data_IF_001350141480
#
_entry.id   IF_001350141480
#
_cell.length_a   1.000
_cell.length_b   1.000
_cell.length_c   1.000
_cell.angle_alpha   90.00
_cell.angle_beta   90.00
_cell.angle_gamma   90.00
#
_symmetry.space_group_name_H-M   'P 1'
#
loop_
_entity.id
_entity.type
_entity.pdbx_description
1 polymer ?
#
# COMPACT_ATOMS: atom_id res chain seq x y z
N UNK A 1 24.90 -5.39 6.90
CA UNK A 1 24.94 -4.26 7.41
C UNK A 1 23.29 -4.26 7.28
N UNK A 2 22.35 -4.34 8.27
CA UNK A 2 20.93 -4.28 8.74
C UNK A 2 20.16 -3.19 8.19
N UNK A 3 19.91 -3.52 6.96
CA UNK A 3 18.73 -2.16 6.40
C UNK A 3 17.80 -1.81 7.50
N UNK A 4 17.57 -1.15 8.31
CA UNK A 4 16.65 -0.67 9.54
C UNK A 4 16.23 0.10 8.31
N UNK A 5 14.50 -0.07 7.87
CA UNK A 5 13.86 0.50 7.52
C UNK A 5 13.72 1.97 7.97
N UNK A 6 13.93 2.95 7.45
CA UNK A 6 13.76 4.12 8.36
C UNK A 6 12.32 4.22 8.21
N UNK A 7 12.15 3.54 9.40
CA UNK A 7 10.88 3.65 10.57
C UNK A 7 10.68 4.51 10.82
N UNK A 8 9.05 5.33 10.11
CA UNK A 8 8.42 5.99 10.15
C UNK A 8 8.04 6.73 11.76
N UNK A 9 8.98 7.54 12.28
CA UNK A 9 8.70 7.93 13.38
C UNK A 9 7.35 8.06 13.78
N UNK A 10 6.68 7.24 13.65
CA UNK A 10 4.92 7.20 14.42
C UNK A 10 5.03 7.53 16.03
N UNK A 11 4.90 8.71 15.84
CA UNK A 11 4.91 9.34 17.80
C UNK A 11 3.42 8.91 18.28
N UNK A 12 2.22 8.87 16.87
CA UNK A 12 1.17 8.88 17.78
C UNK A 12 0.10 7.29 16.66
N UNK A 13 -0.14 6.86 17.64
CA UNK A 13 -1.26 5.77 17.37
C UNK A 13 -2.36 6.39 16.20
N UNK A 14 -2.48 7.62 16.63
CA UNK A 14 -3.67 7.94 15.87
C UNK A 14 -3.34 8.97 14.56
N UNK A 15 -2.14 8.60 14.13
CA UNK A 15 -0.91 9.62 13.32
C UNK A 15 -1.08 8.19 12.44
N UNK A 16 -1.06 7.16 12.85
CA UNK A 16 -0.61 6.06 12.21
C UNK A 16 -2.16 5.46 11.77
N UNK A 17 -3.21 5.81 12.23
CA UNK A 17 -4.41 5.73 11.98
C UNK A 17 -4.70 6.32 10.74
N UNK A 18 -4.80 7.62 10.83
CA UNK A 18 -4.74 8.63 9.65
C UNK A 18 -4.33 8.16 8.37
N UNK A 19 -2.96 7.67 8.41
CA UNK A 19 -2.04 7.29 7.39
C UNK A 19 -2.64 5.73 6.89
N UNK A 20 -3.38 5.33 7.83
CA UNK A 20 -3.77 3.69 7.33
C UNK A 20 -4.97 4.13 6.42
N UNK A 21 -5.51 4.95 6.85
CA UNK A 21 -7.21 5.11 6.21
C UNK A 21 -6.52 6.05 4.84
N UNK A 22 -5.83 6.92 5.16
CA UNK A 22 -5.48 7.61 3.96
C UNK A 22 -4.64 6.99 2.73
N UNK A 23 -4.11 6.11 2.87
CA UNK A 23 -3.63 4.95 2.04
C UNK A 23 -4.70 3.85 1.43
N UNK A 24 -5.43 3.42 2.00
CA UNK A 24 -6.66 2.50 1.71
C UNK A 24 -7.03 3.62 0.78
N UNK A 25 -7.74 4.61 0.72
CA UNK A 25 -8.45 5.63 -0.76
C UNK A 25 -7.14 5.97 -1.58
N UNK A 26 -5.77 5.75 -1.46
CA UNK A 26 -4.84 5.99 -2.70
C UNK A 26 -4.70 4.88 -3.15
N UNK A 27 -4.18 3.48 -2.34
CA UNK A 27 -3.48 2.25 -3.13
C UNK A 27 -4.91 1.69 -3.49
N UNK A 28 -6.13 1.10 -3.06
CA UNK A 28 -6.74 0.27 -3.00
C UNK A 28 -8.22 1.08 -4.25
N UNK A 29 -7.89 0.12 -5.64
CA UNK A 29 -8.93 1.08 -6.33
C UNK A 29 -10.49 0.38 -6.41
N UNK A 30 -10.57 -0.65 -5.85
CA UNK A 30 -12.18 -1.27 -5.50
C UNK A 30 -12.20 -0.25 -4.46
N UNK A 31 -14.05 -0.05 -4.90
CA UNK A 31 -14.74 0.40 -4.00
C UNK A 31 -15.38 -0.15 -2.77
N UNK A 32 -15.60 -1.38 -3.05
CA UNK A 32 -16.29 -2.65 -2.11
C UNK A 32 -14.89 -2.83 -1.01
N UNK A 33 -13.91 -3.08 -1.95
CA UNK A 33 -12.45 -3.17 -0.70
C UNK A 33 -12.43 -2.01 -0.17
N UNK A 34 -12.40 -0.82 -0.59
CA UNK A 34 -11.94 0.57 0.20
C UNK A 34 -12.97 0.29 1.85
N UNK A 35 -14.22 0.25 1.31
CA UNK A 35 -15.13 0.58 2.33
C UNK A 35 -15.06 -0.40 3.38
N UNK A 36 -15.04 -1.66 3.42
CA UNK A 36 -14.34 -3.07 3.91
C UNK A 36 -12.63 -2.56 4.55
N UNK A 37 -11.85 -2.64 4.36
CA UNK A 37 -10.88 -2.14 5.03
C UNK A 37 -10.95 -1.21 5.70
N UNK A 38 -11.64 0.12 5.11
CA UNK A 38 -11.65 1.23 6.08
C UNK A 38 -12.79 1.01 6.96
N UNK A 39 -14.05 0.11 7.00
CA UNK A 39 -14.76 0.13 8.27
C UNK A 39 -14.44 -0.75 8.95
N UNK A 40 -13.40 -1.92 8.60
CA UNK A 40 -12.38 -2.80 9.84
C UNK A 40 -11.21 -2.09 10.51
N UNK A 41 -10.54 -1.20 9.69
CA UNK A 41 -9.80 -0.27 10.55
C UNK A 41 -10.07 0.68 11.45
N UNK A 42 -11.31 1.07 11.15
CA UNK A 42 -12.22 1.64 12.19
C UNK A 42 -12.41 0.98 13.24
N UNK A 43 -13.21 0.13 12.73
CA UNK A 43 -13.60 -1.29 14.01
C UNK A 43 -12.50 -1.26 15.20
N UNK A 44 -11.32 -1.90 14.47
CA UNK A 44 -10.52 -2.63 15.56
C UNK A 44 -9.44 -1.55 16.09
N UNK A 45 -9.45 -0.41 16.00
CA UNK A 45 -9.15 1.14 16.09
C UNK A 45 -9.50 0.93 17.51
N UNK A 46 -11.37 1.43 17.31
CA UNK A 46 -12.02 2.03 18.59
C UNK A 46 -12.01 0.42 19.46
N UNK A 47 -11.81 -0.95 19.33
CA UNK A 47 -11.91 -1.67 20.11
C UNK A 47 -10.28 -1.29 21.00
N UNK A 48 -9.20 -1.52 20.02
CA UNK A 48 -7.76 -1.51 20.70
C UNK A 48 -7.26 -0.23 21.09
N UNK A 49 -8.06 0.84 20.75
CA UNK A 49 -7.34 2.51 20.97
C UNK A 49 -7.63 2.33 23.13
N UNK A 50 -8.36 1.11 23.80
CA UNK A 50 -8.94 1.13 25.08
C UNK A 50 -7.74 0.43 25.95
N UNK A 51 -7.20 -0.17 25.12
CA UNK A 51 -5.51 -0.79 25.78
C UNK A 51 -5.16 -0.25 26.49
N UNK A 52 -4.82 -0.61 27.40
CA UNK A 52 -3.99 0.32 28.70
C UNK A 52 -2.83 -0.54 28.91
N UNK A 53 -2.73 -1.70 28.35
CA UNK A 53 -1.04 -2.16 28.80
C UNK A 53 -0.22 -1.94 27.42
N UNK A 54 0.92 -1.23 27.74
CA UNK A 54 1.79 -0.85 26.80
C UNK A 54 2.77 -1.17 25.73
N UNK A 55 2.76 -2.59 26.43
CA UNK A 55 3.55 -3.97 25.27
C UNK A 55 2.20 -4.35 24.27
N UNK A 56 1.08 -4.28 24.53
CA UNK A 56 0.12 -4.29 23.90
C UNK A 56 -0.44 -3.40 22.69
N UNK A 57 -0.26 -2.02 23.37
CA UNK A 57 -0.18 -0.93 22.47
C UNK A 57 0.76 -0.85 21.42
N UNK A 58 2.21 -1.07 21.86
CA UNK A 58 2.88 -1.88 20.91
C UNK A 58 3.37 -1.99 19.82
N UNK A 59 2.53 -3.58 20.04
CA UNK A 59 2.20 -4.69 19.49
C UNK A 59 1.53 -4.41 18.47
N UNK A 60 0.37 -3.53 18.79
CA UNK A 60 -0.64 -2.52 17.76
C UNK A 60 -0.80 -1.95 17.06
N UNK A 61 0.70 -0.76 17.57
CA UNK A 61 1.20 -0.02 16.23
C UNK A 61 1.92 -0.32 15.50
N UNK A 62 3.14 -2.21 15.78
CA UNK A 62 3.64 -2.33 14.84
C UNK A 62 2.62 -3.07 13.90
N UNK A 63 1.90 -4.11 14.13
CA UNK A 63 0.74 -5.04 13.27
C UNK A 63 0.47 -3.17 12.42
N UNK A 64 -0.10 -2.39 12.72
CA UNK A 64 -0.52 -1.29 11.86
C UNK A 64 0.21 -0.73 10.98
N UNK A 65 1.85 -0.98 11.39
CA UNK A 65 2.72 -0.50 10.72
C UNK A 65 2.94 -1.26 9.54
N UNK A 66 3.23 -2.59 9.84
CA UNK A 66 3.02 -3.78 8.91
C UNK A 66 2.02 -3.54 8.15
N UNK A 67 0.76 -3.38 8.31
CA UNK A 67 -0.51 -3.20 7.51
C UNK A 67 -0.10 -1.74 6.53
N UNK A 68 0.17 -0.90 6.70
CA UNK A 68 0.63 0.18 6.04
C UNK A 68 1.77 -0.33 4.99
N UNK A 69 2.80 -0.63 5.23
CA UNK A 69 3.70 -1.25 4.46
C UNK A 69 3.30 -2.10 3.13
N UNK A 70 2.27 -3.19 3.62
CA UNK A 70 1.79 -4.16 2.90
C UNK A 70 0.94 -3.26 1.89
N UNK A 71 0.33 -2.17 2.53
CA UNK A 71 -0.41 -1.71 1.53
C UNK A 71 0.15 -0.98 0.11
N UNK A 72 1.73 -0.34 0.94
CA UNK A 72 2.36 0.18 -0.05
C UNK A 72 3.83 -0.50 -1.32
N UNK A 73 3.70 -1.82 -0.59
CA UNK A 73 4.83 -2.98 -1.36
C UNK A 73 4.13 -2.85 -2.02
N UNK A 74 4.99 -2.93 -3.66
CA UNK A 74 4.87 -3.34 -4.71
C UNK A 74 4.84 -5.66 -5.17
N UNK A 75 4.09 -5.71 -5.45
CA UNK A 75 3.59 -7.30 -5.60
C UNK A 75 4.97 -8.03 -5.72
N UNK A 76 6.31 -7.52 -6.13
CA UNK A 76 7.33 -7.85 -6.36
C UNK A 76 8.23 -6.92 -5.92
N UNK A 77 8.25 -6.57 -4.67
CA UNK A 77 9.68 -6.11 -4.52
C UNK A 77 11.55 -6.06 -4.52
N UNK A 78 11.90 -5.22 -5.37
CA UNK A 78 13.36 -5.48 -4.99
C UNK A 78 14.24 -6.03 -3.51
N UNK A 79 14.61 -6.75 -3.85
CA UNK A 79 15.63 -6.34 -2.11
C UNK A 79 16.24 -4.96 -1.80
N UNK A 80 16.33 -4.73 -0.89
CA UNK A 80 16.87 -3.14 -0.34
C UNK A 80 16.33 -1.83 -1.32
N UNK A 81 14.88 -2.40 -1.50
CA UNK A 81 13.92 -0.84 -2.38
C UNK A 81 13.32 -0.40 -1.60
N UNK A 82 13.45 1.17 -0.72
CA UNK A 82 12.73 1.85 0.30
C UNK A 82 11.21 1.88 0.33
N UNK A 83 10.36 1.48 0.82
CA UNK A 83 8.69 1.91 0.72
C UNK A 83 8.82 3.09 1.11
N UNK A 84 8.63 3.90 -0.39
CA UNK A 84 8.06 5.27 -0.03
C UNK A 84 6.57 5.87 0.23
N UNK A 85 6.14 6.10 1.43
CA UNK A 85 5.01 6.34 1.60
C UNK A 85 4.36 7.63 0.97
N UNK A 86 3.38 8.17 0.14
CA UNK A 86 3.10 8.37 -0.76
C UNK A 86 1.15 9.28 0.00
N UNK A 87 1.20 9.92 0.81
CA UNK A 87 -0.10 10.64 1.62
C UNK A 87 -1.30 11.38 0.57
N UNK A 88 -0.30 11.98 0.14
CA UNK A 88 -0.55 13.01 -0.89
C UNK A 88 -1.55 12.39 -1.79
N UNK A 89 -2.80 12.81 -2.25
CA UNK A 89 -3.87 12.32 -3.42
C UNK A 89 -3.18 12.68 -4.83
N UNK A 90 -2.94 14.10 -4.64
CA UNK A 90 -2.67 14.78 -6.22
C UNK A 90 -1.25 13.99 -6.23
N UNK A 91 -0.41 13.99 -5.47
CA UNK A 91 1.07 13.41 -6.15
C UNK A 91 1.06 12.09 -6.61
N UNK A 92 0.19 10.93 -5.69
CA UNK A 92 -0.15 9.90 -5.85
C UNK A 92 -0.82 9.57 -7.41
N UNK A 93 -1.50 10.34 -7.61
CA UNK A 93 -2.35 10.60 -9.01
C UNK A 93 -1.24 11.13 -10.17
N UNK A 94 -0.20 12.15 -9.95
CA UNK A 94 0.66 12.51 -10.60
C UNK A 94 1.73 11.71 -11.02
N UNK A 95 1.78 11.07 -10.00
CA UNK A 95 3.13 9.56 -10.40
C UNK A 95 2.17 8.09 -11.32
N UNK A 96 0.78 8.18 -10.34
CA UNK A 96 0.12 7.13 -11.37
C UNK A 96 0.27 7.66 -12.92
N UNK A 97 0.14 8.72 -13.06
CA UNK A 97 0.04 9.65 -15.04
C UNK A 97 1.39 9.15 -14.95
N UNK A 98 2.62 9.54 -14.32
CA UNK A 98 3.63 9.49 -14.67
C UNK A 98 4.24 8.02 -15.16
N UNK A 99 3.61 7.36 -14.09
CA UNK A 99 3.94 5.88 -14.11
C UNK A 99 3.44 5.15 -15.64
N UNK A 100 1.86 5.33 -16.25
CA UNK A 100 1.44 5.04 -17.09
C UNK A 100 1.83 5.46 -18.34
N UNK A 101 2.12 6.69 -18.22
CA UNK A 101 3.06 7.50 -19.71
C UNK A 101 4.02 6.88 -19.96
N UNK A 102 4.79 6.47 -18.86
CA UNK A 102 6.27 6.01 -19.15
C UNK A 102 6.22 4.53 -19.79
N UNK A 103 4.95 3.74 -18.95
CA UNK A 103 4.97 2.43 -20.04
C UNK A 103 4.30 2.28 -20.86
N UNK A 104 3.65 3.35 -21.53
CA UNK A 104 3.20 3.70 -22.63
C UNK A 104 4.37 4.22 -23.84
N UNK A 105 5.00 4.75 -23.30
CA UNK A 105 6.53 5.30 -24.17
C UNK A 105 7.53 4.22 -24.30
N UNK A 106 7.73 3.08 -23.73
CA UNK A 106 8.58 2.22 -23.41
C UNK A 106 8.06 1.11 -24.54
N UNK A 107 7.31 1.30 -25.07
CA UNK A 107 7.07 0.49 -26.07
C UNK A 107 6.71 -0.90 -26.39
N UNK A 108 6.49 -1.45 -24.96
CA UNK A 108 6.28 -2.96 -24.35
C UNK A 108 4.68 -2.89 -24.79
N UNK A 109 4.29 -2.72 -26.13
CA UNK A 109 3.11 -3.55 -26.60
C UNK A 109 3.40 -4.99 -26.56
N UNK A 110 1.96 -5.41 -24.82
CA UNK A 110 1.76 -6.68 -25.07
C UNK A 110 2.00 -7.81 -26.31
N UNK A 111 2.77 -7.75 -27.00
CA UNK A 111 1.90 -8.58 -27.86
C UNK A 111 1.73 -9.99 -27.58
N UNK A 112 0.23 -10.05 -27.45
CA UNK A 112 -0.25 -11.31 -27.34
C UNK A 112 -0.21 -12.25 -28.35
N UNK A 113 1.11 -12.79 -27.82
CA UNK A 113 1.69 -13.92 -28.72
C UNK A 113 0.30 -15.02 -28.80
N UNK A 114 -0.08 -14.44 -30.14
CA UNK A 114 -1.05 -15.63 -30.65
C UNK A 114 -0.16 -16.99 -31.18
N UNK A 115 -0.54 -17.89 -30.97
CA UNK A 115 0.81 -19.46 -31.38
C UNK A 115 0.39 -19.00 -32.23
N UNK A 116 1.68 -18.70 -33.39
CA UNK A 116 1.56 -19.07 -34.68
C UNK A 116 1.53 -20.45 -35.92
N UNK A 117 0.41 -21.26 -34.91
CA UNK A 117 0.39 -22.41 -35.90
C UNK A 117 -1.65 -23.14 -35.09
N UNK A 118 -2.92 -21.57 -34.96
CA UNK A 118 -3.72 -22.49 -35.51
C UNK A 118 -3.73 -22.72 -36.92
N UNK A 119 -3.93 -23.82 -37.28
CA UNK A 119 -4.33 -24.59 -38.89
C UNK A 119 -5.79 -24.51 -38.84
N UNK A 120 -6.01 -23.97 -39.57
CA UNK A 120 -7.49 -23.55 -40.38
C UNK A 120 -7.30 -25.23 -41.44
N UNK A 121 -8.56 -25.96 -40.31
CA UNK A 121 -9.40 -26.93 -41.04
C UNK A 121 -10.97 -26.75 -40.64
#
# INVERSE_FOLDING_TARGET
MNSQQQVLEINSAYCLLRMCYRSIDIKIKSRHARSFLKKRLITQWAEKSKETDPQKQRLYMDLAGSFLQALHTDRNPKPNTPVTFQLSRRVAYDEQMKERAEKAASGVRRTRRLPTNAKTV
#
